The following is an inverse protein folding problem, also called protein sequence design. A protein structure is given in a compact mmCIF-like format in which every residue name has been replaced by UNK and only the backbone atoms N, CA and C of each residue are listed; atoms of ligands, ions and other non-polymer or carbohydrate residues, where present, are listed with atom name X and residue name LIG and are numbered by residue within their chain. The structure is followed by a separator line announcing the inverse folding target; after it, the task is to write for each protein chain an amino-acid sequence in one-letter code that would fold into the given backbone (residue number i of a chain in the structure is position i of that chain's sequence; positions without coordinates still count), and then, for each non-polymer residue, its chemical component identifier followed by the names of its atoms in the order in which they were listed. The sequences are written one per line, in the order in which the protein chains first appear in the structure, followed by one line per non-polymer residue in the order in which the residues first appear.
data_IF_012222765417
#
_entry.id   IF_012222765417
#
_cell.length_a   1.000
_cell.length_b   1.000
_cell.length_c   1.000
_cell.angle_alpha   90.00
_cell.angle_beta   90.00
_cell.angle_gamma   90.00
#
_symmetry.space_group_name_H-M   'P 1'
#
loop_
_entity.id
_entity.type
_entity.pdbx_description
1 polymer ?
#
# COMPACT_ATOMS: atom_id res chain seq x y z
N UNK A 1 19.45 -7.53 -6.44
CA UNK A 1 18.12 -7.68 -7.00
C UNK A 1 17.91 -9.28 -6.32
N UNK A 2 18.32 -9.74 -5.17
CA UNK A 2 17.99 -11.47 -4.78
C UNK A 2 16.68 -11.11 -4.56
N UNK A 3 16.10 -12.33 -5.60
CA UNK A 3 14.43 -12.74 -5.55
C UNK A 3 13.29 -12.36 -4.27
N UNK A 4 13.07 -11.12 -5.08
CA UNK A 4 11.64 -10.33 -4.86
C UNK A 4 10.37 -11.37 -4.43
N UNK A 5 10.33 -12.07 -3.89
CA UNK A 5 9.22 -13.34 -3.89
C UNK A 5 7.86 -12.49 -3.84
N UNK A 6 7.22 -11.93 -4.94
CA UNK A 6 5.95 -10.70 -4.95
C UNK A 6 5.04 -12.25 -5.59
N UNK A 7 4.73 -12.93 -4.19
CA UNK A 7 3.41 -14.15 -4.89
C UNK A 7 2.13 -12.93 -4.26
N UNK A 8 2.21 -12.05 -3.74
CA UNK A 8 0.75 -11.30 -3.93
C UNK A 8 -0.29 -11.15 -5.24
N UNK A 9 -1.74 -11.24 -4.98
CA UNK A 9 -2.09 -10.44 -6.64
C UNK A 9 -3.32 -9.93 -5.78
N UNK A 10 -3.73 -8.40 -6.62
CA UNK A 10 -5.09 -8.11 -6.15
C UNK A 10 -5.37 -7.52 -7.57
N UNK A 11 -6.41 -7.04 -7.39
CA UNK A 11 -7.82 -6.49 -8.77
C UNK A 11 -7.31 -5.20 -9.05
N UNK A 12 -6.93 -5.36 -10.33
CA UNK A 12 -6.58 -3.89 -11.55
C UNK A 12 -7.63 -3.19 -11.19
N UNK A 13 -7.49 -2.00 -10.57
CA UNK A 13 -8.14 -0.69 -10.27
C UNK A 13 -8.93 -1.03 -9.00
N UNK A 14 -8.87 -1.61 -8.13
CA UNK A 14 -9.35 -1.58 -6.62
C UNK A 14 -8.58 -0.39 -5.91
N UNK A 15 -8.94 0.08 -4.36
CA UNK A 15 -8.44 1.28 -4.14
C UNK A 15 -7.57 0.55 -3.16
N UNK A 16 -5.92 0.97 -3.39
CA UNK A 16 -4.99 0.83 -2.51
C UNK A 16 -5.60 1.47 -0.82
N UNK A 17 -5.56 1.05 -0.24
CA UNK A 17 -4.91 1.66 1.35
C UNK A 17 -3.84 2.41 1.33
N UNK A 18 -3.76 3.44 1.73
CA UNK A 18 -2.37 3.80 1.73
C UNK A 18 -1.73 4.28 3.30
N UNK A 19 -0.71 3.70 3.76
CA UNK A 19 -0.08 3.96 4.96
C UNK A 19 0.99 4.30 5.03
N UNK A 20 1.60 5.44 5.95
CA UNK A 20 2.84 5.89 5.78
C UNK A 20 2.78 5.72 7.61
N UNK A 21 4.32 5.29 7.31
CA UNK A 21 5.04 5.45 8.98
C UNK A 21 4.98 7.04 9.66
N UNK A 22 4.61 7.14 11.02
CA UNK A 22 5.04 7.98 11.79
C UNK A 22 6.14 9.36 11.51
N UNK A 23 7.22 8.48 10.86
CA UNK A 23 8.45 9.54 10.42
C UNK A 23 8.01 10.61 9.71
N UNK A 24 7.29 10.39 8.78
CA UNK A 24 6.98 11.09 7.56
C UNK A 24 6.24 12.70 8.38
N UNK A 25 5.68 12.55 9.34
CA UNK A 25 5.01 13.73 10.30
C UNK A 25 6.26 14.74 10.67
N UNK A 26 7.30 14.19 10.80
CA UNK A 26 8.32 14.95 11.44
C UNK A 26 8.80 16.20 10.89
N UNK A 27 9.40 15.87 10.07
CA UNK A 27 10.20 16.86 9.41
C UNK A 27 9.45 17.55 7.37
N UNK A 28 9.62 18.73 7.13
CA UNK A 28 9.18 19.29 6.29
C UNK A 28 9.14 18.79 4.50
N UNK A 29 10.03 18.00 4.90
CA UNK A 29 10.71 17.64 3.05
C UNK A 29 9.51 16.23 3.38
N UNK A 30 9.71 15.62 4.39
CA UNK A 30 8.83 14.44 4.37
C UNK A 30 7.38 14.55 4.49
N UNK A 31 6.95 15.59 5.23
CA UNK A 31 5.55 15.87 4.79
C UNK A 31 4.64 16.27 3.51
N UNK A 32 5.54 16.93 2.56
CA UNK A 32 5.77 17.37 1.29
C UNK A 32 5.45 16.04 0.39
N UNK A 33 6.99 14.83 0.56
CA UNK A 33 6.66 13.84 0.37
C UNK A 33 5.50 12.55 0.76
N UNK A 34 4.94 13.12 1.88
CA UNK A 34 3.61 12.01 1.77
C UNK A 34 2.50 12.51 1.19
N UNK A 35 2.07 13.70 0.96
CA UNK A 35 0.90 14.58 0.66
C UNK A 35 1.46 14.39 -1.28
N UNK A 36 2.88 14.45 -1.65
CA UNK A 36 2.65 13.68 -3.43
C UNK A 36 2.16 12.68 -3.17
N UNK A 37 3.06 11.58 -2.43
CA UNK A 37 2.63 10.02 -2.18
C UNK A 37 1.11 9.86 -2.51
N UNK A 38 0.66 10.29 -1.39
CA UNK A 38 -0.76 10.61 -1.29
C UNK A 38 -1.39 10.46 -2.90
N UNK A 39 -1.03 11.96 -3.30
CA UNK A 39 -1.92 11.89 -4.62
C UNK A 39 -1.50 11.23 -6.06
N UNK A 40 -0.10 10.54 -6.08
CA UNK A 40 0.17 9.81 -6.47
C UNK A 40 -0.39 8.38 -7.01
N UNK A 41 -0.28 7.71 -5.87
CA UNK A 41 -1.18 6.26 -5.69
C UNK A 41 -2.20 6.57 -4.73
N UNK A 42 -2.60 7.35 -4.39
CA UNK A 42 -4.27 7.70 -4.42
C UNK A 42 -5.02 7.10 -5.17
N UNK A 43 -6.21 6.70 -4.94
CA UNK A 43 -7.21 6.48 -6.16
C UNK A 43 -8.35 7.98 -5.59
N UNK A 44 -8.71 8.39 -6.83
CA UNK A 44 -9.55 9.62 -6.74
C UNK A 44 -10.81 8.99 -6.47
N UNK A 45 -11.88 9.50 -5.90
CA UNK A 45 -13.25 9.26 -5.21
C UNK A 45 -13.57 9.05 -6.99
N UNK A 46 -14.68 8.08 -7.59
CA UNK A 46 -15.48 8.35 -8.65
C UNK A 46 -14.39 7.79 -9.80
N UNK A 47 -13.26 7.66 -9.75
CA UNK A 47 -12.73 7.31 -10.68
C UNK A 47 -13.17 6.24 -11.61
N UNK A 48 -13.49 6.66 -13.01
CA UNK A 48 -14.65 5.93 -13.96
C UNK A 48 -13.54 4.28 -13.84
N UNK A 49 -12.79 3.98 -14.00
CA UNK A 49 -12.32 2.46 -13.81
C UNK A 49 -11.75 1.89 -12.50
N UNK A 50 -12.22 2.75 -11.28
CA UNK A 50 -12.50 2.22 -9.77
C UNK A 50 -12.97 1.19 -9.70
N UNK A 51 -12.43 -0.14 -8.83
CA UNK A 51 -13.45 -1.29 -8.38
C UNK A 51 -13.46 -0.66 -6.85
N UNK A 52 -15.03 -1.44 -6.47
CA UNK A 52 -15.59 -0.70 -5.17
C UNK A 52 -15.18 -1.51 -3.87
N UNK A 53 -13.70 -2.52 -4.32
CA UNK A 53 -13.32 -2.89 -3.37
C UNK A 53 -11.77 -2.88 -2.72
N UNK A 54 -11.60 -3.03 -1.60
CA UNK A 54 -9.77 -2.72 -1.11
C UNK A 54 -9.57 -4.11 -0.48
N UNK A 55 -8.20 -4.24 -1.68
CA UNK A 55 -7.69 -5.87 -1.22
C UNK A 55 -6.51 -5.76 -1.35
N UNK A 56 -5.64 -4.54 -1.20
CA UNK A 56 -4.15 -4.61 -1.09
C UNK A 56 -3.73 -3.09 -0.44
N UNK A 57 -2.67 -3.48 0.22
CA UNK A 57 -2.46 -2.10 1.07
C UNK A 57 -0.61 -1.39 0.53
N UNK A 58 -0.66 -0.47 0.29
CA UNK A 58 0.69 0.38 -0.17
C UNK A 58 1.04 0.26 1.70
N UNK A 59 2.59 0.75 1.58
CA UNK A 59 2.92 0.68 3.40
C UNK A 59 4.45 1.78 2.57
N UNK A 60 4.29 3.03 3.12
CA UNK A 60 5.46 3.51 2.70
C UNK A 60 6.37 3.85 4.40
N UNK A 61 7.43 3.66 4.45
CA UNK A 61 8.17 3.62 5.80
C UNK A 61 9.43 4.26 5.84
N UNK A 62 9.68 5.29 6.54
CA UNK A 62 11.30 5.56 6.19
C UNK A 62 12.23 4.75 7.09
N UNK A 63 13.23 4.43 6.73
CA UNK A 63 14.05 3.72 7.27
C UNK A 63 16.02 3.87 6.28
N UNK A 64 16.42 4.50 7.28
CA UNK A 64 17.96 4.89 6.98
C UNK A 64 17.73 5.85 6.37
N UNK A 65 16.73 7.39 6.30
CA UNK A 65 16.31 8.24 5.64
C UNK A 65 15.93 7.64 3.92
N UNK A 66 15.85 6.00 3.72
CA UNK A 66 15.38 5.66 2.55
C UNK A 66 13.64 5.72 2.68
N UNK A 67 12.81 6.11 1.51
CA UNK A 67 11.49 5.87 1.67
C UNK A 67 11.39 3.62 1.21
N UNK A 68 11.07 3.01 1.81
CA UNK A 68 10.40 2.21 1.67
C UNK A 68 9.13 1.38 1.49
N UNK A 69 9.04 0.70 0.24
CA UNK A 69 7.38 0.50 -0.29
C UNK A 69 7.24 -0.78 -0.51
N UNK A 70 6.49 -0.71 0.46
CA UNK A 70 5.74 -2.46 0.24
C UNK A 70 3.90 -2.77 -0.27
N UNK A 71 4.27 -3.30 -0.99
CA UNK A 71 2.64 -3.98 -1.56
C UNK A 71 2.30 -5.19 -1.05
N UNK A 72 1.12 -4.97 -0.05
CA UNK A 72 0.33 -6.36 0.57
C UNK A 72 -0.80 -6.68 -0.19
N UNK A 73 -1.48 -7.32 -0.25
CA UNK A 73 -2.40 -8.83 -0.81
C UNK A 73 -3.66 -9.08 1.24
N UNK A 74 -4.59 -7.88 1.04
CA UNK A 74 -5.20 -8.40 2.04
C UNK A 74 -6.10 -9.67 1.68
N UNK A 75 -5.93 -10.84 2.55
CA UNK A 75 -6.56 -12.09 2.57
C UNK A 75 -7.43 -12.12 3.67
N UNK A 76 -8.39 -12.86 3.23
CA UNK A 76 -9.46 -13.48 5.02
C UNK A 76 -8.85 -14.63 5.22
N UNK A 77 -8.72 -14.80 6.81
CA UNK A 77 -7.90 -16.20 6.94
C UNK A 77 -9.32 -17.10 6.80
N UNK A 78 -10.53 -16.76 6.80
CA UNK A 78 -11.21 -17.89 6.87
C UNK A 78 -12.02 -18.95 5.12
N UNK A 79 -11.03 -18.64 4.23
CA UNK A 79 -11.55 -18.71 2.99
C UNK A 79 -9.18 -19.36 3.13
N UNK A 80 -8.27 -19.56 3.70
CA UNK A 80 -7.56 -20.21 3.35
C UNK A 80 -7.45 -21.92 3.65
N UNK A 81 -6.98 -22.77 2.87
CA UNK A 81 -7.34 -23.82 2.68
C UNK A 81 -6.22 -24.34 3.82
N UNK A 82 -4.90 -23.50 3.92
CA UNK A 82 -3.92 -24.01 5.33
C UNK A 82 -4.22 -23.29 6.65
N UNK A 83 -5.38 -22.32 6.57
CA UNK A 83 -5.46 -22.14 8.25
C UNK A 83 -6.02 -23.14 8.90
N UNK A 84 -5.63 -23.82 10.34
CA UNK A 84 -6.11 -24.57 10.72
C UNK A 84 -5.59 -23.72 12.43
N UNK A 85 -6.11 -23.14 13.48
CA UNK A 85 -5.84 -22.67 14.67
C UNK A 85 -4.66 -22.98 15.23
#
# INVERSE_FOLDING_TARGET
MEELKLTGNHLKGSRPILTFSSNFDKDSHWKLLKEMLMQIFGTPKEHRKSKPYHDHVFVFSIVDDHIWFRNYQVRWALFSPNYFP
#
